data_IF_214848443355
#
_entry.id   IF_214848443355
#
_cell.length_a   1.000
_cell.length_b   1.000
_cell.length_c   1.000
_cell.angle_alpha   90.00
_cell.angle_beta   90.00
_cell.angle_gamma   90.00
#
_symmetry.space_group_name_H-M   'P 1'
#
loop_
_entity.id
_entity.type
_entity.pdbx_description
1 polymer ?
#
# COMPACT_ATOMS: atom_id res chain seq x y z
N UNK A 1 11.73 9.80 -12.48
CA UNK A 1 13.11 10.38 -12.70
C UNK A 1 14.32 10.14 -11.56
N UNK A 2 13.97 10.08 -10.30
CA UNK A 2 15.23 9.29 -9.38
C UNK A 2 15.37 7.98 -9.38
N UNK A 3 14.43 7.12 -9.51
CA UNK A 3 14.39 5.65 -9.71
C UNK A 3 14.99 5.21 -10.96
N UNK A 4 15.13 5.61 -12.19
CA UNK A 4 15.90 5.60 -13.46
C UNK A 4 17.00 6.10 -12.65
N UNK A 5 17.53 7.37 -12.61
CA UNK A 5 19.07 7.62 -12.22
C UNK A 5 19.66 6.70 -11.33
N UNK A 6 18.92 6.08 -9.99
CA UNK A 6 19.76 5.64 -9.49
C UNK A 6 19.72 3.29 -9.69
N UNK A 7 18.93 3.21 -10.95
CA UNK A 7 19.07 2.38 -11.28
C UNK A 7 19.99 2.35 -12.70
N UNK A 8 20.43 3.60 -13.19
CA UNK A 8 21.40 3.79 -14.52
C UNK A 8 22.82 3.50 -13.18
N UNK A 9 22.95 3.98 -12.01
CA UNK A 9 24.02 3.90 -11.53
C UNK A 9 24.44 2.61 -10.48
N UNK A 10 23.84 1.64 -10.75
CA UNK A 10 23.86 0.40 -10.12
C UNK A 10 25.07 -0.54 -10.84
N UNK A 11 25.14 -0.51 -11.70
CA UNK A 11 26.93 -0.86 -11.67
C UNK A 11 28.48 -0.56 -11.56
N UNK A 12 27.63 0.80 -11.39
CA UNK A 12 29.01 1.66 -9.71
C UNK A 12 28.64 0.95 -9.00
N UNK A 13 27.60 1.20 -8.38
CA UNK A 13 27.46 0.87 -6.68
C UNK A 13 28.07 -0.94 -6.48
N UNK A 14 27.91 -1.83 -7.48
CA UNK A 14 28.09 -3.30 -7.57
C UNK A 14 30.07 -3.30 -7.76
N UNK A 15 30.28 -2.88 -8.70
CA UNK A 15 32.36 -2.47 -8.85
C UNK A 15 32.61 -2.30 -7.60
N UNK A 16 31.43 -0.78 -6.12
CA UNK A 16 32.53 -0.38 -5.20
C UNK A 16 32.22 -1.62 -4.04
N UNK A 17 31.21 -2.53 -4.26
CA UNK A 17 31.01 -3.77 -3.90
C UNK A 17 31.88 -5.09 -4.25
N UNK A 18 31.94 -5.32 -5.07
CA UNK A 18 32.69 -5.78 -5.66
C UNK A 18 34.77 -5.74 -5.03
N UNK A 19 34.70 -4.62 -5.08
CA UNK A 19 36.05 -4.12 -4.80
C UNK A 19 36.29 -3.27 -3.45
N UNK A 20 35.13 -3.70 -2.94
CA UNK A 20 35.23 -3.71 -1.26
C UNK A 20 35.65 -2.22 -0.56
N UNK A 21 35.13 -1.14 -1.60
CA UNK A 21 35.29 -0.02 -1.57
C UNK A 21 34.01 0.82 -0.68
N UNK A 22 33.14 0.19 -0.17
CA UNK A 22 32.21 0.68 0.91
C UNK A 22 31.53 -0.58 1.83
N UNK A 23 31.59 0.40 3.18
CA UNK A 23 31.25 -0.88 3.95
C UNK A 23 29.74 -1.34 3.48
N UNK A 24 29.47 -2.62 4.69
CA UNK A 24 28.32 -3.62 4.39
C UNK A 24 27.09 -2.78 5.00
N UNK A 25 27.11 -1.43 5.63
CA UNK A 25 26.37 -0.68 6.06
C UNK A 25 26.02 0.54 4.67
N UNK A 26 26.90 1.07 4.46
CA UNK A 26 27.02 1.54 3.32
C UNK A 26 25.90 1.42 1.97
N UNK A 27 26.57 -0.23 1.91
CA UNK A 27 26.14 -0.48 0.60
C UNK A 27 24.45 -1.09 1.13
N UNK A 28 24.22 -1.50 2.55
CA UNK A 28 22.57 -1.48 2.69
C UNK A 28 22.41 -0.60 2.38
N UNK A 29 22.43 0.46 2.86
CA UNK A 29 21.98 1.51 2.63
C UNK A 29 21.62 2.30 0.91
N UNK A 30 22.49 2.07 0.00
CA UNK A 30 22.33 2.53 -1.14
C UNK A 30 21.22 1.63 -1.86
N UNK A 31 21.31 0.38 -1.64
CA UNK A 31 20.28 -0.31 -2.20
C UNK A 31 19.05 -0.30 -1.93
N UNK A 32 18.89 0.07 -0.46
CA UNK A 32 17.15 0.47 0.43
C UNK A 32 16.83 2.07 0.08
N UNK A 33 17.99 2.80 -0.71
CA UNK A 33 17.68 3.87 -1.17
C UNK A 33 17.14 3.28 -2.75
N UNK A 34 17.71 3.13 -3.46
CA UNK A 34 17.04 2.48 -4.70
C UNK A 34 15.67 1.76 -4.56
N UNK A 35 15.69 0.72 -3.74
CA UNK A 35 14.35 -0.01 -3.38
C UNK A 35 13.05 1.03 -3.07
N UNK A 36 13.57 2.42 -1.95
CA UNK A 36 12.66 3.26 -1.91
C UNK A 36 11.91 3.98 -3.02
N UNK A 37 13.42 4.65 -3.57
CA UNK A 37 12.73 5.15 -5.40
C UNK A 37 11.53 4.17 -5.98
N UNK A 38 11.91 3.07 -6.20
CA UNK A 38 11.05 2.39 -7.21
C UNK A 38 9.62 2.06 -6.52
N UNK A 39 9.84 1.84 -5.17
CA UNK A 39 8.42 1.75 -4.25
C UNK A 39 7.50 2.83 -4.28
N UNK A 40 8.29 4.33 -4.72
CA UNK A 40 7.73 5.58 -4.85
C UNK A 40 6.55 5.41 -6.17
N UNK A 41 7.04 4.73 -6.70
CA UNK A 41 6.36 4.95 -8.00
C UNK A 41 5.01 4.11 -8.30
N UNK A 42 4.38 3.55 -6.92
CA UNK A 42 3.38 2.66 -7.16
C UNK A 42 2.21 3.61 -6.14
N UNK A 43 2.81 4.69 -5.96
CA UNK A 43 2.62 5.83 -5.06
C UNK A 43 1.48 6.33 -6.03
N UNK A 44 2.58 7.02 -7.37
CA UNK A 44 2.41 7.94 -8.20
C UNK A 44 1.28 7.15 -9.24
N UNK A 45 0.76 5.36 -9.24
CA UNK A 45 0.03 4.75 -9.71
C UNK A 45 -1.09 5.00 -8.85
N UNK A 46 -1.19 4.40 -7.29
CA UNK A 46 -2.45 4.54 -6.72
C UNK A 46 -3.31 6.32 -6.63
N UNK A 47 -2.23 6.98 -6.93
CA UNK A 47 -2.75 8.57 -6.82
C UNK A 47 -3.87 8.81 -8.06
N UNK A 48 -3.67 8.23 -9.24
CA UNK A 48 -4.20 7.90 -10.29
C UNK A 48 -5.30 6.63 -10.64
N UNK A 49 -5.73 6.37 -9.05
CA UNK A 49 -6.13 5.46 -9.63
C UNK A 49 -7.81 5.74 -9.37
N UNK A 50 -9.04 5.71 -10.22
CA UNK A 50 -10.23 6.27 -9.53
C UNK A 50 -10.96 5.19 -9.45
N UNK A 51 -11.17 4.14 -9.72
CA UNK A 51 -11.75 2.94 -8.75
C UNK A 51 -11.34 2.27 -7.54
N UNK A 52 -11.92 2.61 -6.44
CA UNK A 52 -11.96 2.36 -5.23
C UNK A 52 -11.16 0.90 -4.34
N UNK A 53 -11.53 -0.52 -5.62
CA UNK A 53 -11.03 -1.60 -5.14
C UNK A 53 -9.64 -1.67 -6.00
N UNK A 54 -9.51 -1.24 -7.06
CA UNK A 54 -8.24 -1.13 -7.49
C UNK A 54 -7.46 -0.27 -6.85
N UNK A 55 -7.36 1.14 -6.05
CA UNK A 55 -6.78 1.80 -5.05
C UNK A 55 -6.35 1.06 -3.69
N UNK A 56 -7.42 0.44 -2.89
CA UNK A 56 -7.42 -0.71 -1.60
C UNK A 56 -6.23 -1.63 -2.20
N UNK A 57 -6.67 -2.26 -3.51
CA UNK A 57 -5.49 -3.78 -3.85
C UNK A 57 -4.52 -3.01 -4.41
N UNK A 58 -4.08 -1.39 -4.55
CA UNK A 58 -2.36 -0.93 -4.80
C UNK A 58 -1.96 -0.74 -3.60
N UNK A 59 -3.09 -0.35 -2.62
CA UNK A 59 -2.34 0.28 -0.87
C UNK A 59 -1.99 -1.36 0.05
N UNK A 60 -2.72 -2.31 -0.20
CA UNK A 60 -2.21 -3.51 -0.25
C UNK A 60 -1.46 -3.57 -0.43
N UNK A 61 -1.15 -4.04 -1.67
CA UNK A 61 0.30 -4.86 -2.20
C UNK A 61 1.64 -3.97 -2.18
N UNK A 62 1.23 -2.58 -1.92
CA UNK A 62 2.62 -1.34 -1.80
C UNK A 62 2.93 -2.15 -0.23
N UNK A 63 2.05 -2.11 0.87
CA UNK A 63 2.21 -2.23 2.33
C UNK A 63 3.33 -3.24 2.39
N UNK A 64 2.88 -4.55 2.00
CA UNK A 64 3.17 -5.69 1.48
C UNK A 64 4.33 -6.03 0.95
N UNK A 65 4.89 -4.86 -0.23
CA UNK A 65 6.36 -4.67 -0.57
C UNK A 65 7.21 -4.14 0.81
N UNK A 66 6.79 -3.26 1.09
CA UNK A 66 7.64 -2.47 1.79
C UNK A 66 8.15 -3.28 3.39
N UNK A 67 6.62 -4.23 3.65
CA UNK A 67 6.91 -5.19 5.05
C UNK A 67 8.32 -5.96 4.20
N UNK A 68 8.41 -6.80 3.09
CA UNK A 68 9.15 -7.48 2.28
C UNK A 68 10.76 -6.80 2.53
N UNK A 69 10.52 -5.20 2.10
CA UNK A 69 11.71 -4.67 1.99
C UNK A 69 12.43 -4.93 3.41
N UNK A 70 11.29 -4.22 4.34
CA UNK A 70 11.85 -4.28 5.95
C UNK A 70 12.35 -5.53 6.24
N UNK A 71 11.74 -6.62 5.95
CA UNK A 71 12.04 -8.33 6.07
C UNK A 71 13.60 -8.76 5.35
N UNK A 72 13.92 -7.88 4.40
CA UNK A 72 15.34 -8.20 3.62
C UNK A 72 16.43 -7.22 4.73
N UNK A 73 16.12 -5.93 5.19
CA UNK A 73 16.87 -4.86 5.60
C UNK A 73 16.82 -6.04 7.42
N UNK A 74 16.05 -6.30 7.74
CA UNK A 74 16.08 -7.62 9.33
C UNK A 74 17.23 -8.33 9.03
N UNK A 75 16.69 -9.42 7.80
CA UNK A 75 17.76 -10.46 7.71
C UNK A 75 19.23 -9.91 7.38
N UNK A 76 19.27 -8.59 6.61
CA UNK A 76 20.88 -8.46 6.91
C UNK A 76 21.55 -8.08 8.11
N UNK A 77 20.73 -6.90 9.19
CA UNK A 77 21.34 -7.00 10.52
C UNK A 77 21.23 -7.76 10.89
N UNK A 78 20.49 -8.95 11.34
CA UNK A 78 20.37 -10.23 12.04
C UNK A 78 21.61 -10.85 11.72
N UNK A 79 22.11 -10.83 10.02
CA UNK A 79 23.53 -11.81 10.13
C UNK A 79 24.69 -10.65 10.72
N UNK A 80 24.76 -9.26 10.27
CA UNK A 80 25.52 -8.98 11.29
C UNK A 80 26.06 -9.04 12.88
N UNK A 81 24.97 -9.14 13.21
CA UNK A 81 24.47 -9.45 15.07
C UNK A 81 25.02 -10.98 15.44
N UNK A 82 24.39 -12.00 14.64
CA UNK A 82 24.56 -13.39 14.74
C UNK A 82 26.83 -13.89 14.73
N UNK A 83 26.86 -12.47 13.48
CA UNK A 83 28.02 -13.20 13.21
C UNK A 83 29.17 -12.45 14.45
N UNK A 84 28.48 -11.60 15.26
CA UNK A 84 29.51 -10.71 15.96
C UNK A 84 29.25 -11.77 17.39
N UNK A 85 28.16 -12.63 17.27
CA UNK A 85 28.25 -13.30 18.60
C UNK A 85 27.01 -13.15 19.49
N UNK A 86 26.62 -11.18 19.31
CA UNK A 86 25.39 -10.82 20.21
C UNK A 86 25.53 -8.93 19.33
N UNK A 87 24.67 -9.11 20.22
CA UNK A 87 23.86 -7.93 19.33
C UNK A 87 23.49 -6.99 20.66
N UNK A 88 24.58 -5.63 20.39
CA UNK A 88 25.01 -4.26 20.79
C UNK A 88 23.30 -3.84 21.09
N UNK A 89 23.46 -2.22 22.06
CA UNK A 89 22.59 -1.32 21.88
C UNK A 89 22.01 -1.20 20.65
N UNK A 90 22.65 -0.78 19.59
CA UNK A 90 22.59 0.02 18.46
C UNK A 90 21.74 -1.48 17.56
N UNK A 91 22.46 -1.98 17.59
CA UNK A 91 21.94 -3.43 16.89
C UNK A 91 20.15 -3.52 17.09
N UNK A 92 20.72 -3.88 18.48
CA UNK A 92 19.09 -4.06 19.17
C UNK A 92 17.84 -3.09 18.88
N UNK A 93 18.07 -2.17 18.94
CA UNK A 93 17.25 -0.47 18.20
C UNK A 93 17.03 -0.50 17.11
N UNK A 94 17.85 -0.98 16.27
CA UNK A 94 17.45 -1.19 14.55
C UNK A 94 16.44 -2.33 14.58
N UNK A 95 16.76 -3.05 14.96
CA UNK A 95 16.02 -4.66 15.01
C UNK A 95 14.52 -4.49 15.05
N UNK A 96 14.62 -3.83 16.54
CA UNK A 96 13.34 -3.74 17.18
C UNK A 96 12.24 -2.59 16.17
N UNK A 97 12.98 -1.52 15.62
CA UNK A 97 12.63 -0.84 14.62
C UNK A 97 12.35 -1.35 13.64
N UNK A 98 12.92 -2.55 12.70
CA UNK A 98 12.71 -2.60 11.53
C UNK A 98 11.48 -3.89 12.00
N UNK A 99 11.06 -4.78 13.10
CA UNK A 99 10.39 -5.29 13.52
C UNK A 99 8.76 -4.41 13.77
N UNK A 100 8.97 -3.36 14.12
CA UNK A 100 7.59 -2.57 14.68
C UNK A 100 7.34 -1.99 13.27
N UNK A 101 8.34 -1.51 12.42
CA UNK A 101 7.82 -1.20 10.85
C UNK A 101 7.43 -2.32 10.29
N UNK A 102 7.90 -3.27 10.10
CA UNK A 102 7.01 -4.68 9.46
C UNK A 102 5.84 -4.67 9.86
N UNK A 103 5.74 -4.59 10.92
CA UNK A 103 4.15 -4.94 11.86
C UNK A 103 3.23 -3.79 11.34
N UNK A 104 3.54 -2.73 11.30
CA UNK A 104 2.99 -1.73 10.95
C UNK A 104 1.86 -1.61 9.49
N UNK A 105 3.26 -2.11 8.45
CA UNK A 105 2.89 -2.17 7.20
C UNK A 105 1.75 -3.42 7.31
N UNK A 106 2.20 -4.58 7.64
CA UNK A 106 1.48 -5.53 7.94
C UNK A 106 -0.38 -5.39 8.13
N UNK A 107 -0.02 -4.97 9.10
CA UNK A 107 -1.32 -3.92 10.03
C UNK A 107 -2.17 -3.59 8.80
N UNK A 108 -2.18 -2.39 8.10
CA UNK A 108 -2.52 -2.05 6.71
C UNK A 108 -2.66 -2.65 5.57
N UNK A 109 -1.83 -3.38 5.20
CA UNK A 109 -1.83 -4.64 4.40
C UNK A 109 -3.33 -5.23 4.85
N UNK A 110 -3.03 -6.19 5.87
CA UNK A 110 -4.74 -6.45 6.39
C UNK A 110 -5.43 -5.50 6.57
N UNK A 111 -5.73 -4.85 6.31
CA UNK A 111 -6.87 -3.55 6.22
C UNK A 111 -7.44 -3.63 5.16
N UNK A 112 -6.38 -3.59 4.02
CA UNK A 112 -7.23 -3.12 2.72
C UNK A 112 -6.98 -4.30 1.92
N UNK A 113 -6.56 -5.31 2.05
CA UNK A 113 -6.09 -6.49 1.55
C UNK A 113 -7.54 -7.69 1.15
N UNK A 114 -7.62 -7.97 0.00
CA UNK A 114 -8.51 -9.17 -0.16
C UNK A 114 -8.36 -9.90 0.41
N UNK A 115 -9.85 -10.60 1.45
CA UNK A 115 -9.69 -12.17 2.13
C UNK A 115 -8.95 -13.34 1.85
N UNK A 116 -8.67 -13.49 0.95
CA UNK A 116 -7.55 -14.61 0.41
C UNK A 116 -6.45 -14.40 1.03
N UNK A 117 -5.87 -12.83 0.27
CA UNK A 117 -4.49 -12.86 0.93
C UNK A 117 -4.59 -12.45 2.34
N UNK A 118 -5.56 -12.55 3.30
CA UNK A 118 -5.39 -11.87 4.96
C UNK A 118 -5.37 -13.38 5.16
N UNK A 119 -5.71 -14.48 4.59
CA UNK A 119 -6.30 -15.77 5.45
C UNK A 119 -4.77 -16.52 4.80
N UNK A 120 -4.36 -16.42 3.86
CA UNK A 120 -2.69 -16.68 3.57
C UNK A 120 -1.64 -17.03 4.41
N UNK A 121 -1.88 -14.98 4.89
CA UNK A 121 -0.33 -14.04 5.60
C UNK A 121 -1.34 -15.26 7.17
N UNK A 122 -2.28 -15.08 7.40
CA UNK A 122 -2.90 -15.59 8.89
C UNK A 122 -1.74 -17.18 8.83
N UNK A 123 -2.46 -17.83 7.24
CA UNK A 123 -1.62 -19.42 7.55
C UNK A 123 -0.02 -19.13 7.99
N UNK A 124 0.26 -18.23 6.86
CA UNK A 124 1.62 -18.33 7.17
C UNK A 124 2.06 -17.88 8.70
N UNK A 125 2.06 -16.82 9.44
CA UNK A 125 1.76 -16.79 10.92
C UNK A 125 2.11 -18.11 11.87
N UNK A 126 1.33 -18.93 11.40
CA UNK A 126 1.73 -20.28 12.13
C UNK A 126 2.15 -21.09 11.35
N UNK A 127 2.75 -21.18 10.27
CA UNK A 127 3.90 -22.19 10.53
C UNK A 127 5.03 -22.15 10.63
N UNK A 128 5.78 -23.15 10.67
CA UNK A 128 6.85 -23.63 11.40
C UNK A 128 8.02 -22.57 11.28
N UNK A 129 8.19 -22.21 9.43
CA UNK A 129 9.33 -21.11 9.50
C UNK A 129 9.49 -19.94 10.40
N UNK A 130 8.14 -19.58 10.11
CA UNK A 130 7.86 -18.11 11.12
C UNK A 130 8.20 -18.43 12.55
N UNK A 131 7.68 -19.47 13.19
CA UNK A 131 7.89 -19.93 14.51
C UNK A 131 9.82 -19.96 14.62
N UNK A 132 9.87 -20.69 14.04
CA UNK A 132 11.79 -20.29 14.01
C UNK A 132 12.13 -18.99 13.83
N UNK A 133 12.07 -18.55 12.92
CA UNK A 133 12.61 -16.95 12.43
C UNK A 133 12.31 -15.93 14.29
N UNK A 134 10.75 -16.24 15.34
CA UNK A 134 10.55 -15.63 16.11
C UNK A 134 11.51 -16.06 17.16
N UNK A 135 11.34 -17.28 17.29
CA UNK A 135 12.70 -17.92 18.10
C UNK A 135 14.13 -17.13 18.50
N UNK A 136 14.77 -16.91 17.06
CA UNK A 136 15.75 -16.80 17.05
C UNK A 136 15.80 -14.63 16.82
N UNK A 137 14.72 -14.11 16.93
CA UNK A 137 14.31 -12.88 17.16
C UNK A 137 15.01 -12.91 18.81
N UNK A 138 13.80 -13.76 19.34
CA UNK A 138 14.17 -13.56 20.57
C UNK A 138 15.46 -14.10 21.54
N UNK A 139 16.20 -15.16 20.40
CA UNK A 139 17.12 -15.23 20.75
C UNK A 139 18.05 -13.93 20.80
N UNK A 140 18.80 -13.35 19.28
CA UNK A 140 18.93 -11.73 19.43
C UNK A 140 18.97 -11.01 20.72
N UNK A 141 17.41 -10.88 21.15
CA UNK A 141 17.37 -9.93 21.93
C UNK A 141 17.74 -9.98 23.21
N UNK A 142 18.16 -11.49 23.81
CA UNK A 142 18.59 -12.30 24.87
C UNK A 142 19.96 -11.77 24.97
N UNK A 143 20.89 -11.94 23.67
CA UNK A 143 22.58 -11.62 23.41
C UNK A 143 22.70 -10.86 24.69
N UNK A 144 23.97 -10.83 25.01
CA UNK A 144 25.28 -9.93 25.69
C UNK A 144 26.25 -10.47 25.67
N UNK A 145 27.40 -9.45 25.66
CA UNK A 145 28.99 -9.29 25.52
C UNK A 145 29.38 -10.60 26.66
N UNK A 146 28.37 -10.65 27.77
CA UNK A 146 28.73 -11.94 29.10
C UNK A 146 28.10 -13.24 28.30
N UNK A 147 27.13 -13.75 27.42
CA UNK A 147 26.40 -14.54 27.39
C UNK A 147 26.09 -14.52 25.73
N UNK A 148 27.43 -14.67 24.98
CA UNK A 148 27.52 -14.77 23.22
C UNK A 148 26.46 -16.11 22.65
N UNK A 149 26.47 -16.08 21.41
CA UNK A 149 26.04 -16.80 20.73
C UNK A 149 26.71 -17.28 19.98
N UNK A 150 26.46 -19.20 19.41
CA UNK A 150 27.13 -19.33 18.06
C UNK A 150 27.27 -18.88 16.91
N UNK A 151 28.30 -18.26 15.94
CA UNK A 151 28.10 -17.53 15.21
C UNK A 151 28.06 -18.48 13.52
N UNK A 152 27.49 -19.60 13.97
CA UNK A 152 26.75 -20.75 13.07
C UNK A 152 25.26 -20.26 12.76
N UNK A 153 24.83 -19.42 14.01
CA UNK A 153 23.41 -19.30 13.66
C UNK A 153 23.36 -18.36 12.62
N UNK A 154 24.36 -17.36 12.64
CA UNK A 154 23.99 -16.49 11.26
C UNK A 154 23.54 -16.71 10.01
N UNK A 155 24.04 -18.34 9.61
CA UNK A 155 24.28 -18.99 8.46
C UNK A 155 22.15 -19.46 8.61
N UNK A 156 21.98 -20.17 9.68
CA UNK A 156 20.89 -20.46 9.63
C UNK A 156 19.76 -19.47 9.64
N UNK A 157 19.87 -17.84 10.53
CA UNK A 157 19.25 -16.87 10.40
C UNK A 157 18.95 -16.65 8.84
N UNK A 158 19.98 -16.60 7.83
CA UNK A 158 19.82 -16.16 6.92
C UNK A 158 19.41 -17.28 5.65
N UNK A 159 19.24 -18.23 6.23
CA UNK A 159 18.93 -19.37 5.03
C UNK A 159 17.13 -18.87 5.40
N UNK A 160 16.55 -18.93 6.82
CA UNK A 160 15.48 -18.84 6.99
C UNK A 160 14.59 -17.91 6.39
N UNK A 161 15.13 -16.84 7.15
CA UNK A 161 15.21 -15.05 6.44
C UNK A 161 14.74 -15.11 5.11
N UNK A 162 15.45 -16.02 4.27
CA UNK A 162 15.42 -15.85 2.96
C UNK A 162 14.37 -16.73 2.02
N UNK A 163 14.33 -17.84 2.85
CA UNK A 163 12.94 -18.23 2.48
C UNK A 163 11.55 -18.28 2.91
N UNK A 164 11.91 -17.08 4.29
CA UNK A 164 10.50 -16.09 4.37
C UNK A 164 10.45 -15.03 3.49
N UNK A 165 11.21 -14.63 3.04
CA UNK A 165 11.45 -13.39 1.85
C UNK A 165 10.82 -13.97 0.41
N UNK A 166 11.01 -15.42 0.34
CA UNK A 166 10.95 -16.26 -1.16
C UNK A 166 9.35 -16.12 -0.89
N UNK A 167 8.55 -16.92 0.18
CA UNK A 167 7.26 -16.97 0.11
C UNK A 167 7.21 -15.49 0.08
N UNK A 168 7.27 -14.86 0.90
CA UNK A 168 6.69 -13.17 0.55
C UNK A 168 6.41 -13.07 -0.79
N UNK A 169 7.78 -13.09 -1.28
CA UNK A 169 8.04 -12.80 -3.18
C UNK A 169 6.57 -13.41 -4.11
N UNK A 170 6.58 -14.90 -3.63
CA UNK A 170 5.68 -15.60 -4.26
C UNK A 170 3.94 -15.17 -4.37
N UNK A 171 3.82 -14.68 -2.64
CA UNK A 171 2.45 -13.62 -2.05
C UNK A 171 2.47 -12.43 -3.15
N UNK A 172 3.44 -11.66 -3.09
CA UNK A 172 3.46 -10.28 -3.86
C UNK A 172 3.32 -10.76 -4.99
N UNK A 173 3.45 -11.77 -6.06
CA UNK A 173 3.45 -12.08 -7.39
C UNK A 173 2.55 -12.60 -7.83
N UNK A 174 1.34 -13.29 -6.76
CA UNK A 174 -0.13 -13.38 -6.94
C UNK A 174 -1.21 -12.52 -6.33
N UNK A 175 -0.60 -11.07 -5.70
CA UNK A 175 -1.35 -9.82 -5.24
C UNK A 175 -1.16 -9.30 -6.49
N UNK A 176 -0.18 -9.23 -7.09
CA UNK A 176 0.08 -8.20 -8.61
C UNK A 176 -0.53 -9.62 -9.91
N UNK A 177 -1.10 -10.47 -9.68
CA UNK A 177 -1.59 -10.83 -11.03
C UNK A 177 -3.14 -10.58 -10.67
N UNK A 178 -3.54 -10.41 -9.20
CA UNK A 178 -5.03 -10.68 -8.98
C UNK A 178 -5.26 -8.69 -9.53
N UNK A 179 -4.37 -8.01 -9.08
CA UNK A 179 -4.57 -6.74 -9.55
C UNK A 179 -4.52 -6.27 -11.07
N UNK A 180 -3.95 -7.57 -11.75
CA UNK A 180 -4.07 -7.09 -13.24
C UNK A 180 -5.52 -7.53 -13.75
N UNK A 181 -6.09 -9.24 -13.48
CA UNK A 181 -6.98 -9.68 -13.51
C UNK A 181 -8.78 -8.59 -13.20
N UNK A 182 -8.34 -7.82 -12.14
CA UNK A 182 -9.60 -6.91 -11.52
C UNK A 182 -9.50 -5.74 -12.12
N UNK A 183 -7.84 -5.01 -12.87
CA UNK A 183 -8.19 -3.93 -13.53
C UNK A 183 -8.78 -4.50 -15.16
N UNK A 184 -8.73 -5.59 -15.32
CA UNK A 184 -9.52 -6.24 -16.57
C UNK A 184 -10.83 -6.31 -16.63
N UNK A 185 -10.84 -6.79 -15.26
CA UNK A 185 -12.46 -6.78 -15.03
C UNK A 185 -13.31 -5.80 -14.94
N UNK A 186 -12.21 -4.55 -14.22
CA UNK A 186 -13.18 -3.55 -13.96
C UNK A 186 -13.36 -2.33 -15.71
N UNK A 187 -12.35 -2.47 -16.36
CA UNK A 187 -12.51 -1.78 -17.72
C UNK A 187 -13.39 -2.83 -18.61
N UNK A 188 -13.38 -4.12 -18.60
CA UNK A 188 -15.03 -4.78 -19.23
C UNK A 188 -16.15 -4.01 -18.49
N UNK A 189 -15.98 -4.14 -17.06
CA UNK A 189 -17.70 -3.74 -16.85
C UNK A 189 -17.78 -1.90 -17.29
N UNK A 190 -16.85 -1.50 -17.14
CA UNK A 190 -17.13 0.03 -17.91
C UNK A 190 -17.20 0.11 -19.24
N UNK A 191 -16.47 -0.79 -19.71
CA UNK A 191 -17.39 -1.05 -21.57
C UNK A 191 -18.39 -1.60 -21.40
N UNK A 192 -19.15 -2.34 -21.05
CA UNK A 192 -20.29 -2.96 -21.11
C UNK A 192 -21.27 -1.98 -20.35
N UNK A 193 -20.81 -1.44 -19.87
CA UNK A 193 -21.67 0.44 -19.11
C UNK A 193 -21.76 1.27 -19.99
N UNK A 194 -20.95 1.41 -20.68
CA UNK A 194 -21.16 2.23 -21.65
C UNK A 194 -21.64 2.10 -22.68
N UNK A 195 -21.66 0.74 -23.19
CA UNK A 195 -22.83 0.11 -24.48
C UNK A 195 -23.95 0.05 -24.52
N UNK A 196 -24.16 -0.20 -22.83
CA UNK A 196 -25.89 -0.11 -22.19
C UNK A 196 -26.52 1.20 -22.40
N UNK A 197 -25.28 2.07 -21.53
CA UNK A 197 -26.16 3.69 -21.78
C UNK A 197 -26.47 4.35 -22.92
N UNK A 198 -25.36 4.11 -24.09
CA UNK A 198 -25.53 4.01 -25.40
C UNK A 198 -26.52 3.46 -25.84
N UNK A 199 -26.93 2.72 -25.64
CA UNK A 199 -28.02 1.48 -26.10
C UNK A 199 -29.39 2.63 -25.40
N UNK A 200 -29.47 2.69 -24.49
CA UNK A 200 -30.88 2.97 -23.61
C UNK A 200 -30.77 4.49 -24.22
N UNK A 201 -29.81 5.24 -24.31
CA UNK A 201 -30.00 7.18 -24.97
C UNK A 201 -30.40 6.49 -26.19
N UNK A 202 -30.02 5.74 -27.44
CA UNK A 202 -30.64 5.49 -28.72
C UNK A 202 -31.86 5.04 -28.18
N UNK A 203 -32.21 4.34 -27.50
CA UNK A 203 -33.90 3.92 -27.13
C UNK A 203 -34.93 5.17 -26.95
N UNK A 204 -33.93 6.46 -25.97
CA UNK A 204 -35.21 7.47 -25.81
C UNK A 204 -35.17 8.32 -27.14
N UNK A 205 -34.19 8.65 -27.84
CA UNK A 205 -33.99 8.89 -29.25
C UNK A 205 -34.68 8.70 -30.20
N UNK A 206 -35.03 7.53 -29.85
CA UNK A 206 -36.17 6.92 -30.99
C UNK A 206 -37.56 7.19 -30.51
N UNK A 207 -37.97 7.49 -29.00
CA UNK A 207 -39.08 7.35 -28.73
C UNK A 207 -39.58 9.11 -28.62
N UNK A 208 -38.59 9.63 -28.85
CA UNK A 208 -38.78 11.50 -29.19
C UNK A 208 -38.53 11.60 -30.79
N UNK A 209 -38.80 10.60 -32.23
CA UNK A 209 -39.17 11.03 -32.90
C UNK A 209 -40.83 11.45 -33.14
N UNK A 210 -40.97 12.26 -34.10
CA UNK A 210 -41.75 13.19 -34.58
C UNK A 210 -43.35 12.20 -34.61
N UNK A 211 -44.25 11.59 -34.21
CA UNK A 211 -44.96 11.38 -34.38
C UNK A 211 -46.72 11.78 -34.84
N UNK A 212 -47.34 11.59 -35.53
CA UNK A 212 -47.94 12.49 -35.89
C UNK A 212 -49.40 13.06 -35.48
N UNK A 213 -49.43 12.21 -34.01
CA UNK A 213 -50.52 12.53 -32.87
C UNK A 213 -49.48 13.54 -31.50
N UNK A 214 -49.05 14.58 -31.21
CA UNK A 214 -48.28 15.17 -30.18
C UNK A 214 -48.83 14.66 -28.81
N UNK A 215 -48.60 13.35 -28.25
CA UNK A 215 -48.58 13.55 -26.47
C UNK A 215 -47.68 14.21 -26.14
N UNK A 216 -48.45 15.36 -25.51
CA UNK A 216 -47.27 16.04 -24.45
C UNK A 216 -47.24 15.28 -23.09
N UNK A 217 -45.82 14.66 -23.30
CA UNK A 217 -45.03 13.96 -22.35
C UNK A 217 -44.73 14.77 -21.07
N UNK A 218 -45.45 15.33 -20.06
CA UNK A 218 -44.67 15.90 -18.80
C UNK A 218 -43.83 15.28 -18.20
N UNK A 219 -42.78 15.44 -18.16
CA UNK A 219 -41.68 14.61 -16.65
C UNK A 219 -41.61 15.59 -15.41
N UNK A 220 -42.20 15.05 -14.77
CA UNK A 220 -42.47 16.11 -13.37
C UNK A 220 -41.99 15.43 -12.51
N UNK A 221 -40.94 16.05 -12.05
CA UNK A 221 -39.63 14.96 -11.17
C UNK A 221 -40.47 15.36 -9.53
N UNK A 222 -41.02 15.89 -9.29
CA UNK A 222 -42.18 16.44 -8.10
C UNK A 222 -43.45 16.28 -7.90
N UNK A 223 -44.43 15.32 -8.38
CA UNK A 223 -45.91 15.50 -7.42
C UNK A 223 -46.36 13.90 -7.32
N UNK A 224 -46.03 13.82 -5.68
CA UNK A 224 -47.00 12.96 -5.26
C UNK A 224 -48.37 13.58 -5.61
N UNK A 225 -49.05 13.37 -6.65
CA UNK A 225 -50.43 13.37 -6.95
C UNK A 225 -50.84 12.30 -6.14
N UNK A 226 -51.77 12.69 -4.68
CA UNK A 226 -52.86 12.04 -3.97
C UNK A 226 -53.72 11.63 -4.87
N UNK A 227 -54.14 10.54 -5.23
CA UNK A 227 -55.73 10.34 -5.99
C UNK A 227 -55.75 9.47 -7.44
N UNK A 228 -54.52 8.97 -8.03
CA UNK A 228 -55.39 8.33 -9.15
C UNK A 228 -54.22 7.01 -8.90
N UNK A 229 -55.08 6.18 -9.37
CA UNK A 229 -54.41 3.94 -9.44
C UNK A 229 -53.27 4.13 -10.25
N UNK A 230 -52.55 3.82 -9.95
CA UNK A 230 -51.29 3.93 -11.16
C UNK A 230 -50.35 2.28 -11.38
N UNK A 231 -51.77 2.05 -12.25
CA UNK A 231 -51.41 0.61 -12.97
C UNK A 231 -50.85 0.80 -14.50
N UNK A 232 -51.05 1.15 -15.60
CA UNK A 232 -50.88 1.22 -16.59
C UNK A 232 -50.21 2.28 -17.45
N UNK A 233 -49.42 3.19 -17.20
CA UNK A 233 -49.11 4.10 -17.84
C UNK A 233 -47.28 3.64 -18.35
N UNK A 234 -46.89 3.69 -19.65
CA UNK A 234 -45.90 3.36 -20.37
C UNK A 234 -44.55 4.25 -19.66
N UNK A 235 -44.97 5.55 -19.41
CA UNK A 235 -44.02 6.80 -18.67
C UNK A 235 -43.90 6.42 -17.62
N UNK A 236 -44.51 6.13 -16.80
CA UNK A 236 -44.42 5.83 -15.17
C UNK A 236 -43.51 5.09 -14.68
N UNK A 237 -43.62 3.72 -15.58
CA UNK A 237 -42.69 2.59 -14.84
C UNK A 237 -41.07 2.95 -15.22
N UNK A 238 -41.15 4.20 -16.22
CA UNK A 238 -39.36 4.10 -17.21
C UNK A 238 -38.96 5.64 -15.90
N UNK A 239 -39.91 6.18 -15.82
CA UNK A 239 -39.65 7.77 -15.03
C UNK A 239 -39.27 7.01 -13.49
N UNK A 240 -39.60 6.42 -12.96
CA UNK A 240 -39.38 5.56 -12.09
C UNK A 240 -37.82 4.73 -11.67
N UNK A 241 -37.91 3.85 -12.94
CA UNK A 241 -36.75 2.96 -13.01
C UNK A 241 -35.50 3.69 -13.44
N UNK A 242 -35.81 4.85 -13.97
CA UNK A 242 -34.87 5.80 -14.24
C UNK A 242 -33.80 6.62 -12.64
N UNK A 243 -35.40 6.88 -11.82
CA UNK A 243 -34.94 7.68 -10.83
C UNK A 243 -34.46 6.39 -9.93
N UNK A 244 -34.27 5.57 -10.07
CA UNK A 244 -33.99 4.06 -9.18
C UNK A 244 -32.43 3.80 -9.53
N UNK A 245 -32.09 3.94 -10.72
CA UNK A 245 -31.03 3.75 -11.22
C UNK A 245 -29.90 5.19 -11.21
N UNK A 246 -30.48 6.09 -10.84
CA UNK A 246 -29.83 7.69 -10.74
C UNK A 246 -29.82 7.22 -8.87
N UNK A 247 -30.39 6.80 -8.29
CA UNK A 247 -30.24 6.68 -6.53
C UNK A 247 -29.24 5.51 -6.69
N UNK A 248 -29.33 4.69 -7.27
CA UNK A 248 -28.77 3.76 -6.96
C UNK A 248 -26.59 3.90 -7.71
N UNK A 249 -27.07 4.68 -8.64
CA UNK A 249 -25.70 5.08 -9.07
C UNK A 249 -25.08 6.34 -7.88
N UNK A 250 -26.20 6.88 -7.33
CA UNK A 250 -25.72 8.37 -6.56
C UNK A 250 -25.37 7.31 -5.00
N UNK A 251 -26.00 6.20 -4.74
CA UNK A 251 -25.40 5.76 -3.09
C UNK A 251 -24.02 4.68 -3.82
N UNK A 252 -23.78 4.21 -4.94
CA UNK A 252 -22.50 3.68 -5.65
C UNK A 252 -21.15 4.38 -5.63
N UNK A 253 -21.97 5.71 -6.05
CA UNK A 253 -20.77 7.18 -6.11
C UNK A 253 -19.98 7.00 -5.04
N UNK A 254 -21.21 7.46 -3.87
CA UNK A 254 -21.05 7.59 -2.67
C UNK A 254 -20.26 6.91 -1.71
N UNK A 255 -20.22 5.43 -1.93
CA UNK A 255 -19.72 4.24 -1.07
C UNK A 255 -18.47 4.48 -1.53
N UNK A 256 -18.09 4.53 -2.99
CA UNK A 256 -16.79 4.21 -3.81
C UNK A 256 -15.83 5.49 -3.12
N UNK A 257 -16.78 6.60 -3.19
CA UNK A 257 -16.06 7.97 -2.82
C UNK A 257 -15.31 7.55 -1.17
N UNK A 258 -15.92 6.83 -0.38
CA UNK A 258 -15.65 6.72 0.98
C UNK A 258 -14.50 5.80 1.22
N UNK A 259 -14.30 5.14 -0.08
CA UNK A 259 -13.43 3.55 -0.09
C UNK A 259 -12.05 4.23 -0.13
N UNK A 260 -12.23 5.00 -1.60
CA UNK A 260 -11.06 6.02 -1.93
C UNK A 260 -10.73 6.95 -1.17
N UNK A 261 -11.42 7.14 -0.33
CA UNK A 261 -10.69 8.42 0.55
C UNK A 261 -9.73 7.75 2.03
N UNK A 262 -10.63 6.60 2.26
CA UNK A 262 -10.08 5.65 3.22
C UNK A 262 -8.54 4.90 2.65
N UNK A 263 -8.47 4.94 1.43
CA UNK A 263 -7.33 4.20 0.94
C UNK A 263 -6.40 5.41 0.62
N UNK A 264 -6.57 6.38 -0.30
CA UNK A 264 -5.66 7.46 -0.17
C UNK A 264 -5.31 8.02 1.27
N UNK A 265 -6.06 8.14 1.64
CA UNK A 265 -5.81 8.92 3.09
C UNK A 265 -4.50 8.00 3.87
N UNK A 266 -4.71 6.56 3.71
CA UNK A 266 -3.43 5.70 4.12
C UNK A 266 -2.06 6.20 3.07
N UNK A 267 -2.03 6.25 1.79
CA UNK A 267 -1.41 6.22 1.28
C UNK A 267 -0.48 7.47 0.87
N UNK A 268 -1.51 8.69 1.23
CA UNK A 268 -1.19 10.25 1.70
C UNK A 268 -0.29 10.09 3.10
N UNK A 269 -0.69 9.73 3.57
CA UNK A 269 -0.44 9.63 4.90
C UNK A 269 1.33 8.68 4.97
N UNK A 270 1.20 8.25 4.35
CA UNK A 270 2.88 7.38 3.89
C UNK A 270 3.47 7.99 3.49
N UNK A 271 2.76 8.80 2.16
CA UNK A 271 3.59 9.89 1.19
C UNK A 271 4.34 11.10 2.24
N UNK A 272 3.81 11.58 2.78
CA UNK A 272 4.21 12.56 3.45
C UNK A 272 4.98 12.31 4.67
N UNK A 273 5.25 11.24 5.29
CA UNK A 273 5.90 10.57 6.28
C UNK A 273 7.51 10.12 5.45
N UNK A 274 7.50 9.46 4.31
CA UNK A 274 8.67 9.65 3.60
C UNK A 274 9.34 10.56 2.97
N UNK A 275 8.16 11.68 2.83
CA UNK A 275 8.67 13.05 2.01
C UNK A 275 9.62 14.04 3.53
N UNK A 276 8.48 13.91 4.91
CA UNK A 276 9.73 14.59 6.02
C UNK A 276 10.90 13.84 6.06
N UNK A 277 10.91 12.52 6.10
CA UNK A 277 11.82 11.71 6.24
C UNK A 277 13.14 12.09 5.65
N UNK A 278 12.75 12.54 4.11
CA UNK A 278 13.18 12.59 3.06
C UNK A 278 14.46 14.37 3.11
N UNK A 279 13.33 15.28 3.45
CA UNK A 279 13.89 16.40 4.09
C UNK A 279 14.84 16.22 5.52
N UNK A 280 14.75 15.46 6.49
CA UNK A 280 15.35 15.66 7.53
C UNK A 280 16.73 14.94 7.36
N UNK A 281 17.32 13.87 6.40
CA UNK A 281 17.98 13.34 5.72
C UNK A 281 19.15 13.93 5.04
N UNK A 282 18.50 15.24 4.24
CA UNK A 282 19.00 16.07 3.35
C UNK A 282 19.37 17.39 4.38
N UNK A 283 18.53 17.68 5.12
CA UNK A 283 18.78 19.04 6.27
C UNK A 283 19.99 18.95 7.51
N UNK A 284 19.76 17.60 8.05
CA UNK A 284 21.07 17.06 9.03
C UNK A 284 21.73 15.59 8.76
N UNK A 285 22.05 15.44 7.48
CA UNK A 285 22.78 14.10 7.07
C UNK A 285 22.06 13.00 8.12
N UNK A 286 21.13 12.68 8.31
CA UNK A 286 20.87 11.81 8.57
C UNK A 286 20.55 10.64 7.55
N UNK A 287 20.92 8.95 8.01
CA UNK A 287 20.30 8.31 7.57
C UNK A 287 18.78 7.96 7.90
N UNK A 288 18.15 7.39 7.01
CA UNK A 288 16.61 6.82 7.15
C UNK A 288 16.66 6.72 8.69
N UNK A 289 16.65 5.72 9.27
CA UNK A 289 16.91 5.45 10.20
C UNK A 289 16.99 6.50 11.55
N UNK A 290 17.84 7.15 11.48
CA UNK A 290 18.05 8.13 12.52
C UNK A 290 16.58 9.55 12.33
N UNK A 291 16.25 9.71 10.95
CA UNK A 291 15.56 10.71 10.60
C UNK A 291 14.18 10.00 11.07
N UNK A 292 13.84 9.30 10.31
CA UNK A 292 12.70 8.44 11.42
C UNK A 292 12.31 8.36 12.85
N UNK A 293 13.60 7.88 13.38
CA UNK A 293 13.54 8.12 14.81
C UNK A 293 13.68 9.75 15.65
N UNK A 294 14.16 10.66 15.30
CA UNK A 294 14.06 12.16 15.13
C UNK A 294 12.51 12.55 15.39
N UNK A 295 11.59 12.15 14.64
CA UNK A 295 10.36 12.31 14.05
C UNK A 295 9.78 11.56 15.07
N UNK A 296 9.67 10.48 15.43
CA UNK A 296 9.21 9.71 16.26
C UNK A 296 9.45 10.18 17.95
N UNK A 297 10.44 10.73 18.41
CA UNK A 297 11.36 11.23 19.16
C UNK A 297 10.42 12.38 19.69
N UNK A 298 10.31 13.47 18.60
CA UNK A 298 9.56 14.47 18.43
C UNK A 298 7.60 14.14 18.66
N UNK A 299 7.36 13.26 17.85
CA UNK A 299 6.12 12.91 18.43
C UNK A 299 5.54 12.70 19.59
N UNK A 300 6.80 11.77 20.88
CA UNK A 300 6.67 11.57 21.69
C UNK A 300 6.44 12.62 22.83
N UNK A 301 7.70 13.41 22.49
CA UNK A 301 7.59 14.83 23.48
C UNK A 301 6.65 16.02 23.21
N UNK A 302 6.04 16.00 21.70
CA UNK A 302 4.50 16.72 21.63
C UNK A 302 3.62 15.96 21.95
N UNK A 303 3.57 14.56 22.14
CA UNK A 303 2.35 13.37 22.48
C UNK A 303 1.28 13.78 20.92
N UNK A 304 2.21 13.74 19.71
CA UNK A 304 1.65 14.14 18.42
C UNK A 304 1.54 12.86 17.99
N UNK A 305 0.56 12.89 16.88
CA UNK A 305 0.67 11.55 15.92
C UNK A 305 2.33 11.72 14.97
N UNK A 306 2.59 10.90 14.44
CA UNK A 306 3.60 10.70 13.26
C UNK A 306 3.45 11.52 12.05
N UNK A 307 2.46 11.36 11.65
CA UNK A 307 1.72 12.33 10.49
C UNK A 307 1.55 13.80 10.62
N UNK A 308 1.54 14.48 11.91
CA UNK A 308 1.33 15.56 12.57
C UNK A 308 2.57 16.53 12.62
N UNK A 309 3.50 15.37 12.73
CA UNK A 309 5.24 16.12 13.07
C UNK A 309 5.64 15.96 11.42
N UNK A 310 5.44 15.01 10.25
CA UNK A 310 6.00 14.82 9.36
C UNK A 310 4.94 16.41 8.51
N UNK A 311 4.49 16.70 9.01
CA UNK A 311 3.57 18.01 8.66
C UNK A 311 4.44 19.09 8.77
N UNK A 312 4.57 19.67 9.99
CA UNK A 312 5.69 20.06 10.90
C UNK A 312 6.80 20.64 10.03
N UNK A 313 7.67 19.01 9.90
CA UNK A 313 9.20 19.60 9.11
C UNK A 313 8.88 19.86 7.50
N UNK A 314 7.43 19.62 7.37
CA UNK A 314 7.22 19.93 5.24
C UNK A 314 7.64 21.53 5.89
N UNK A 315 6.56 21.69 6.50
CA UNK A 315 5.89 23.52 6.81
C UNK A 315 7.50 24.17 6.91
N UNK A 316 8.28 23.67 8.10
CA UNK A 316 9.25 24.22 8.32
C UNK A 316 10.66 24.02 7.48
N UNK A 317 10.44 23.04 6.71
CA UNK A 317 11.12 22.60 5.39
C UNK A 317 11.34 24.16 4.50
N UNK A 318 12.53 24.60 3.98
CA UNK A 318 13.03 25.57 3.33
C UNK A 318 12.74 25.76 1.88
#
# INVERSE_FOLDING_TARGET
>A
ALAVYLLDDLPRLRQKVEARLITADESIQSFTHLINALLAVVFEAADTAVDPHITSALVALFNFMQAKDLAGQERAIGVVGFISGYFDANLREKMQFLLASQRRCVDVFIEFAELAFKNQWAAFEQQDLNNQIVQLRGVAERTTPTTPVSPQLAEIWFDLASERMDWMKIMEDEQTTRLRALCAEKIQMAQHDLDNHSTLLKRLALLDAPTPFPTARLFNVQAVALGSSPADSPGTQLSRSILDLLHAQTIRLQAMSIEIDGARRALTERKTIERAKGVLMRQYQLNEEAAYAQMQQNAMNQGAKLLDIAHAILKDAP
#
